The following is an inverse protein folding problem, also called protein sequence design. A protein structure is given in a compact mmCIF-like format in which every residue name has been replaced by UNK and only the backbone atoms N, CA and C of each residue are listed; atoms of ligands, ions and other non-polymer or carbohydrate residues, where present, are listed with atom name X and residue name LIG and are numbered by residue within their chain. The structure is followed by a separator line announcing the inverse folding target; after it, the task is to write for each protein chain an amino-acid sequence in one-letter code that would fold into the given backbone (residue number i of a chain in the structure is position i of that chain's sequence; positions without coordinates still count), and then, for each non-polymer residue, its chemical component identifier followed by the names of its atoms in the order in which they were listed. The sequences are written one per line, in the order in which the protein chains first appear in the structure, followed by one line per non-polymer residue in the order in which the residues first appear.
data_IF_094671697511
#
_entry.id   IF_094671697511
#
_cell.length_a   1.000
_cell.length_b   1.000
_cell.length_c   1.000
_cell.angle_alpha   90.00
_cell.angle_beta   90.00
_cell.angle_gamma   90.00
#
_symmetry.space_group_name_H-M   'P 1'
#
loop_
_entity.id
_entity.type
_entity.pdbx_description
1 polymer ?
#
# COMPACT_ATOMS: atom_id res chain seq x y z
N UNK A 1 -34.04 -29.92 6.31
CA UNK A 1 -32.99 -29.18 6.93
C UNK A 1 -31.43 -29.56 5.05
N UNK A 2 -31.27 -27.93 4.90
CA UNK A 2 -30.04 -27.90 4.35
C UNK A 2 -29.20 -28.21 4.33
N UNK A 3 -28.04 -28.94 4.51
CA UNK A 3 -26.77 -28.84 5.00
C UNK A 3 -25.85 -28.17 3.46
N UNK A 4 -25.14 -27.11 4.07
CA UNK A 4 -24.31 -26.80 3.28
C UNK A 4 -22.94 -27.07 3.60
N UNK A 5 -22.20 -27.68 2.64
CA UNK A 5 -20.88 -28.51 2.84
C UNK A 5 -19.79 -27.48 2.18
N UNK A 6 -19.30 -26.69 3.34
CA UNK A 6 -17.68 -25.66 3.25
C UNK A 6 -16.53 -26.76 2.50
N UNK A 7 -16.10 -26.34 1.80
CA UNK A 7 -14.65 -26.76 1.74
C UNK A 7 -13.46 -26.07 2.80
N UNK A 8 -12.33 -26.73 2.90
CA UNK A 8 -11.18 -25.83 3.79
C UNK A 8 -10.89 -24.86 3.64
N UNK A 9 -10.84 -24.80 1.86
CA UNK A 9 -10.44 -23.70 1.09
C UNK A 9 -11.60 -22.40 1.93
N UNK A 10 -13.12 -22.69 1.55
CA UNK A 10 -14.13 -21.88 1.68
C UNK A 10 -13.95 -21.31 3.21
N UNK A 11 -13.78 -22.09 3.93
CA UNK A 11 -13.82 -21.93 5.53
C UNK A 11 -12.67 -21.15 5.65
N UNK A 12 -11.79 -20.95 5.41
CA UNK A 12 -10.04 -20.30 5.93
C UNK A 12 -10.53 -18.96 5.05
N UNK A 13 -11.22 -19.26 3.99
CA UNK A 13 -11.68 -17.49 3.48
C UNK A 13 -12.45 -16.61 4.20
N UNK A 14 -13.45 -17.13 4.92
CA UNK A 14 -14.05 -16.74 5.58
C UNK A 14 -14.25 -16.71 6.54
N UNK A 15 -13.27 -17.40 7.62
CA UNK A 15 -12.83 -17.01 8.82
C UNK A 15 -11.93 -16.06 8.45
N UNK A 16 -10.80 -15.52 7.33
CA UNK A 16 -9.89 -14.83 7.42
C UNK A 16 -11.00 -13.37 7.32
N UNK A 17 -11.99 -13.29 6.32
CA UNK A 17 -12.46 -11.96 6.33
C UNK A 17 -13.99 -11.74 7.61
N UNK A 18 -14.36 -12.60 8.06
CA UNK A 18 -14.83 -12.39 9.10
C UNK A 18 -13.60 -12.04 10.76
N UNK A 19 -12.69 -12.17 10.43
CA UNK A 19 -11.41 -11.60 11.55
C UNK A 19 -10.45 -10.51 11.10
N UNK A 20 -10.77 -10.27 9.85
CA UNK A 20 -9.86 -8.99 9.02
C UNK A 20 -8.68 -9.42 9.14
N UNK A 21 -8.00 -10.84 9.01
CA UNK A 21 -6.73 -11.49 8.86
C UNK A 21 -6.28 -11.04 7.74
N UNK A 22 -4.88 -10.55 8.01
CA UNK A 22 -4.20 -10.51 6.52
C UNK A 22 -3.70 -11.86 5.74
N UNK A 23 -3.71 -11.92 4.50
CA UNK A 23 -3.47 -13.04 3.76
C UNK A 23 -2.05 -13.63 4.38
N UNK A 24 -1.23 -14.20 4.82
CA UNK A 24 -0.07 -15.18 4.49
C UNK A 24 1.06 -13.96 3.62
N UNK A 25 0.70 -13.91 2.66
CA UNK A 25 1.78 -13.40 1.89
C UNK A 25 1.58 -11.66 2.28
N UNK A 26 0.90 -11.01 2.90
CA UNK A 26 0.24 -9.51 2.84
C UNK A 26 0.95 -9.60 4.50
N UNK A 27 1.05 -10.54 5.67
CA UNK A 27 1.78 -10.34 6.93
C UNK A 27 3.47 -10.18 6.57
N UNK A 28 3.82 -11.05 5.84
CA UNK A 28 5.10 -11.08 5.60
C UNK A 28 5.23 -9.53 4.79
N UNK A 29 4.80 -9.45 3.92
CA UNK A 29 4.88 -7.94 3.46
C UNK A 29 5.26 -7.16 4.30
N UNK A 30 4.27 -6.59 5.40
CA UNK A 30 4.20 -5.92 6.35
C UNK A 30 5.38 -6.08 7.52
N UNK A 31 5.63 -7.16 7.66
CA UNK A 31 6.81 -7.51 8.74
C UNK A 31 8.06 -6.92 7.96
N UNK A 32 8.44 -7.17 6.36
CA UNK A 32 9.40 -6.82 5.96
C UNK A 32 9.14 -5.21 5.97
N UNK A 33 8.27 -4.91 5.37
CA UNK A 33 8.09 -3.12 5.69
C UNK A 33 8.53 -2.63 6.99
N UNK A 34 8.38 -3.59 8.08
CA UNK A 34 8.98 -3.00 9.17
C UNK A 34 10.23 -2.98 9.62
N UNK A 35 11.29 -3.99 8.95
CA UNK A 35 12.19 -4.37 8.87
C UNK A 35 12.97 -3.10 7.81
N UNK A 36 12.03 -2.86 7.12
CA UNK A 36 12.89 -1.85 5.85
C UNK A 36 12.57 -0.11 5.91
N UNK A 37 11.73 0.33 7.13
CA UNK A 37 11.03 1.22 7.22
C UNK A 37 10.92 1.58 8.80
N UNK A 38 10.88 2.50 9.25
CA UNK A 38 10.24 3.03 10.80
C UNK A 38 8.88 2.59 10.88
N UNK A 39 8.19 1.67 11.94
CA UNK A 39 6.92 1.52 12.01
C UNK A 39 6.51 2.30 13.51
N UNK A 40 5.38 2.96 12.55
CA UNK A 40 4.70 3.41 14.22
C UNK A 40 3.32 2.86 14.72
N UNK A 41 2.97 2.08 13.91
CA UNK A 41 1.76 0.52 14.00
C UNK A 41 2.05 -0.50 13.89
N UNK A 42 2.12 -1.37 14.17
CA UNK A 42 2.45 -2.53 13.37
C UNK A 42 1.16 -3.51 13.59
N UNK A 43 0.41 -3.45 12.71
CA UNK A 43 -0.37 -4.54 12.11
C UNK A 43 -0.65 -5.53 11.10
N UNK A 44 0.52 -5.70 11.10
CA UNK A 44 0.81 -6.97 10.14
C UNK A 44 -0.18 -8.10 10.40
N UNK A 45 -0.98 -8.60 11.37
CA UNK A 45 -2.01 -9.36 11.89
C UNK A 45 -3.15 -8.80 11.03
N UNK A 46 -3.40 -7.77 11.16
CA UNK A 46 -4.82 -7.47 10.71
C UNK A 46 -4.88 -6.41 9.51
N UNK A 47 -3.47 -6.49 8.83
CA UNK A 47 -2.91 -5.97 7.36
C UNK A 47 -2.62 -4.67 6.99
N UNK A 48 -2.62 -3.76 8.30
CA UNK A 48 -2.56 -2.51 8.35
C UNK A 48 -1.16 -2.13 8.91
N UNK A 49 -0.73 -1.49 8.50
CA UNK A 49 0.84 -0.35 8.90
C UNK A 49 0.97 0.76 8.68
N UNK A 50 1.49 1.50 9.90
CA UNK A 50 1.86 3.01 9.26
C UNK A 50 3.33 3.15 9.46
N UNK A 51 3.92 3.62 8.31
CA UNK A 51 5.35 3.82 8.83
C UNK A 51 5.45 4.99 8.12
N UNK A 52 7.07 4.97 8.36
CA UNK A 52 7.65 6.03 7.62
C UNK A 52 9.46 6.03 7.59
N UNK A 53 9.79 6.86 6.50
CA UNK A 53 11.20 7.24 6.21
C UNK A 53 11.79 8.43 6.91
N UNK A 54 12.91 8.40 7.25
CA UNK A 54 13.80 9.63 7.64
C UNK A 54 15.07 9.89 6.31
N UNK A 55 14.78 11.53 5.95
CA UNK A 55 15.88 12.13 5.10
C UNK A 55 16.65 13.25 5.90
N UNK A 56 17.49 13.89 5.22
CA UNK A 56 18.03 14.74 5.83
C UNK A 56 16.96 15.78 6.20
N UNK A 57 17.90 16.42 7.48
CA UNK A 57 17.26 17.98 7.84
C UNK A 57 15.84 17.89 8.47
N UNK A 58 15.95 16.71 9.11
CA UNK A 58 14.31 16.41 10.09
C UNK A 58 13.30 16.34 8.46
N UNK A 59 14.03 15.62 7.36
CA UNK A 59 12.93 15.86 6.43
C UNK A 59 12.01 13.97 6.59
N UNK A 60 10.90 13.94 6.45
CA UNK A 60 10.11 12.69 7.05
C UNK A 60 9.47 12.29 5.58
N UNK A 61 9.28 11.15 5.17
CA UNK A 61 7.72 10.34 4.15
C UNK A 61 7.53 9.57 5.14
N UNK A 62 6.20 9.48 5.33
CA UNK A 62 5.08 8.95 6.46
C UNK A 62 4.19 8.23 5.33
N UNK A 63 3.67 7.01 5.27
CA UNK A 63 2.24 6.29 4.66
C UNK A 63 2.06 5.35 5.82
N UNK A 64 0.59 4.96 5.19
CA UNK A 64 -0.43 4.13 5.39
C UNK A 64 -0.47 3.36 4.69
N UNK A 65 -1.15 1.81 4.74
CA UNK A 65 -1.03 1.33 4.30
C UNK A 65 -2.02 0.27 5.00
N UNK A 66 -2.47 -0.66 4.00
CA UNK A 66 -3.84 -1.70 4.60
C UNK A 66 -4.34 -2.62 3.33
N UNK A 67 -4.62 -3.92 3.96
CA UNK A 67 -5.03 -5.28 3.23
C UNK A 67 -6.48 -4.43 2.39
N UNK A 68 -6.54 -4.05 1.13
CA UNK A 68 -7.73 -3.88 0.38
C UNK A 68 -8.70 -5.21 -0.39
N UNK A 69 -7.71 -6.53 -1.04
CA UNK A 69 -8.20 -7.24 -1.18
C UNK A 69 -6.99 -8.65 -1.03
N UNK A 70 -7.69 -10.02 -1.46
CA UNK A 70 -6.63 -10.77 -1.59
C UNK A 70 -5.12 -10.28 -2.05
N UNK A 71 -4.19 -10.54 -1.24
CA UNK A 71 -2.50 -10.29 -1.72
C UNK A 71 -2.67 -8.60 -2.54
N UNK A 72 -3.65 -7.52 -1.68
CA UNK A 72 -3.92 -6.29 -2.10
C UNK A 72 -3.64 -5.41 -1.09
N UNK A 73 -2.97 -4.33 -1.71
CA UNK A 73 -2.49 -3.57 -0.75
C UNK A 73 -3.01 -2.27 -0.97
N UNK A 74 -3.64 -1.17 -0.11
CA UNK A 74 -4.14 0.31 -0.46
C UNK A 74 -3.03 0.69 0.63
N UNK A 75 -2.73 1.68 -0.66
CA UNK A 75 -1.60 3.10 0.03
C UNK A 75 -3.00 3.66 0.33
N UNK A 76 -2.84 4.59 1.20
CA UNK A 76 -4.06 5.52 1.68
C UNK A 76 -3.30 6.95 1.82
N UNK A 77 -2.19 7.32 2.49
CA UNK A 77 -1.85 8.13 2.58
C UNK A 77 0.12 8.20 2.22
N UNK A 78 0.08 9.17 1.76
CA UNK A 78 2.03 9.33 1.68
C UNK A 78 2.23 10.53 1.80
N UNK A 79 2.70 10.94 2.62
CA UNK A 79 2.73 12.78 3.03
C UNK A 79 4.26 12.74 3.43
N UNK A 80 5.11 13.90 2.87
CA UNK A 80 6.31 14.09 2.76
C UNK A 80 6.17 15.86 3.63
N UNK A 81 6.62 15.25 4.92
CA UNK A 81 7.12 16.12 6.33
C UNK A 81 7.98 17.03 6.18
N UNK A 82 8.29 17.94 6.99
CA UNK A 82 8.97 19.07 6.98
C UNK A 82 9.24 19.87 6.31
N UNK A 83 10.01 21.57 6.70
CA UNK A 83 10.45 22.34 5.78
C UNK A 83 11.17 22.07 4.52
N UNK A 84 10.84 22.72 3.76
CA UNK A 84 11.46 22.69 2.21
C UNK A 84 11.91 21.02 1.91
N UNK A 85 11.23 20.03 2.21
CA UNK A 85 11.58 18.99 2.06
C UNK A 85 10.82 17.87 0.60
N UNK A 86 10.12 18.73 -0.03
CA UNK A 86 9.48 18.15 -1.32
C UNK A 86 10.48 18.65 -1.84
N UNK A 87 9.93 18.21 -3.33
CA UNK A 87 10.64 17.90 -4.56
C UNK A 87 12.08 17.51 -4.25
N UNK A 88 13.03 16.70 -3.69
CA UNK A 88 14.26 16.02 -3.23
C UNK A 88 14.05 14.72 -3.20
N UNK A 89 13.48 14.32 -4.28
CA UNK A 89 12.66 12.72 -4.78
C UNK A 89 12.60 11.65 -3.24
N UNK A 90 12.15 12.23 -2.03
CA UNK A 90 12.06 11.18 -1.05
C UNK A 90 11.08 10.35 -1.21
N UNK A 91 9.92 10.88 -1.91
CA UNK A 91 8.54 10.35 -1.81
C UNK A 91 9.37 8.69 -3.48
N UNK A 92 10.07 9.59 -4.24
CA UNK A 92 10.29 8.60 -5.09
C UNK A 92 11.28 7.40 -4.76
N UNK A 93 12.06 7.59 -3.42
CA UNK A 93 12.78 6.65 -2.91
C UNK A 93 11.62 5.81 -2.43
N UNK A 94 11.13 6.43 -0.98
CA UNK A 94 10.07 5.47 -0.39
C UNK A 94 9.62 4.44 -1.40
N UNK A 95 8.76 5.07 -2.53
CA UNK A 95 8.15 4.07 -3.38
C UNK A 95 8.48 3.00 -4.41
N UNK A 96 9.76 3.90 -4.81
CA UNK A 96 10.87 2.45 -5.16
C UNK A 96 10.95 1.52 -4.55
N UNK A 97 11.34 1.72 -3.00
CA UNK A 97 11.57 0.85 -1.74
C UNK A 97 10.21 -0.38 -1.91
N UNK A 98 9.17 0.35 -1.55
CA UNK A 98 7.98 0.00 -1.26
C UNK A 98 7.72 -1.30 -2.44
N UNK A 99 7.90 -0.96 -3.88
CA UNK A 99 6.92 -1.26 -5.15
C UNK A 99 8.37 -2.73 -4.87
N UNK A 100 9.60 -2.76 -4.70
CA UNK A 100 10.85 -3.80 -4.70
C UNK A 100 10.18 -4.78 -3.89
N UNK A 101 9.90 -4.25 -2.21
CA UNK A 101 9.00 -5.25 -1.77
C UNK A 101 7.77 -5.87 -2.02
N UNK A 102 6.86 -5.32 -2.48
CA UNK A 102 5.33 -5.72 -3.16
C UNK A 102 6.09 -6.68 -4.19
N UNK A 103 7.17 -6.87 -4.87
CA UNK A 103 7.33 -7.67 -6.04
C UNK A 103 7.73 -8.77 -5.13
N UNK A 104 8.50 -9.21 -3.90
CA UNK A 104 9.23 -9.49 -3.61
C UNK A 104 7.91 -10.90 -3.04
N UNK A 105 6.79 -10.31 -2.57
CA UNK A 105 5.66 -11.01 -1.79
C UNK A 105 4.59 -11.47 -2.84
N UNK A 106 5.15 -10.81 -4.16
CA UNK A 106 3.44 -10.86 -5.14
C UNK A 106 2.38 -9.96 -4.59
N UNK A 107 2.81 -9.28 -4.00
CA UNK A 107 1.44 -8.00 -3.35
C UNK A 107 1.21 -6.59 -4.80
N UNK A 108 -0.18 -6.64 -5.11
CA UNK A 108 -0.57 -5.64 -5.97
C UNK A 108 -0.65 -4.58 -5.19
N UNK A 109 -0.35 -3.33 -5.56
CA UNK A 109 -0.78 -1.84 -4.87
C UNK A 109 -1.25 -1.24 -5.68
N UNK A 110 -2.37 -0.89 -4.92
CA UNK A 110 -3.33 0.20 -4.94
C UNK A 110 -3.38 1.72 -4.40
N UNK A 111 -3.58 2.79 -5.20
CA UNK A 111 -3.73 3.83 -4.41
C UNK A 111 -4.82 4.90 -5.14
N UNK A 112 -5.02 6.04 -4.63
CA UNK A 112 -5.75 7.05 -5.51
C UNK A 112 -4.41 8.10 -5.78
N UNK A 113 -4.81 8.58 -6.89
CA UNK A 113 -3.71 9.77 -7.22
C UNK A 113 -4.51 10.86 -7.30
N UNK A 114 -5.18 11.03 -5.81
CA UNK A 114 -6.36 12.19 -5.65
C UNK A 114 -5.72 13.68 -5.57
N UNK A 115 -6.04 14.92 -6.21
CA UNK A 115 -4.98 16.42 -5.73
C UNK A 115 -5.79 16.45 -4.48
N UNK A 116 -5.24 15.94 -3.36
CA UNK A 116 -5.26 16.63 -2.06
C UNK A 116 -4.52 17.37 -1.86
N UNK A 117 -3.62 17.40 -2.29
CA UNK A 117 -1.99 18.70 -2.48
C UNK A 117 -2.35 19.27 -3.60
N UNK A 118 -1.48 20.65 -3.20
CA UNK A 118 -1.21 21.68 -4.95
C UNK A 118 -0.60 21.05 -5.90
N UNK A 119 -0.36 19.35 -5.82
CA UNK A 119 0.37 18.78 -6.88
C UNK A 119 -0.63 18.66 -7.95
N UNK A 120 -0.79 19.42 -9.16
CA UNK A 120 -1.30 19.17 -10.44
C UNK A 120 -1.81 17.18 -10.50
N UNK A 121 -2.87 17.02 -10.76
CA UNK A 121 -3.14 15.19 -11.03
C UNK A 121 -2.76 14.65 -12.39
N UNK A 122 -1.89 15.92 -13.17
CA UNK A 122 -0.86 15.09 -14.85
C UNK A 122 -0.06 14.69 -14.24
N UNK A 123 0.54 15.49 -12.91
CA UNK A 123 1.73 15.39 -12.55
C UNK A 123 2.00 14.17 -11.63
N UNK A 124 0.89 13.70 -10.75
CA UNK A 124 0.46 12.87 -10.32
C UNK A 124 0.73 11.09 -10.80
N UNK A 125 -0.12 11.56 -11.85
CA UNK A 125 -0.35 10.01 -12.72
C UNK A 125 1.22 9.91 -13.13
N UNK A 126 1.81 11.06 -13.69
CA UNK A 126 3.16 10.88 -14.23
C UNK A 126 4.25 9.88 -13.24
N UNK A 127 4.23 10.33 -12.02
CA UNK A 127 5.34 9.84 -10.83
C UNK A 127 5.02 8.36 -10.31
N UNK A 128 3.28 8.25 -10.78
CA UNK A 128 2.89 7.02 -9.91
C UNK A 128 3.60 5.85 -11.12
N UNK A 129 3.10 6.39 -12.42
CA UNK A 129 3.16 5.61 -13.63
C UNK A 129 5.48 5.06 -14.22
N UNK A 130 6.02 6.19 -13.19
CA UNK A 130 6.77 5.93 -13.58
C UNK A 130 7.68 5.29 -12.48
N UNK A 131 6.83 4.47 -11.33
CA UNK A 131 7.28 3.25 -10.42
C UNK A 131 6.22 2.54 -10.71
N UNK A 132 6.06 2.19 -12.02
CA UNK A 132 5.01 0.77 -12.32
C UNK A 132 2.95 0.74 -12.38
N UNK A 133 2.81 1.97 -11.58
CA UNK A 133 1.29 2.16 -11.47
C UNK A 133 1.12 2.22 -12.91
N UNK A 134 -0.07 1.41 -12.78
CA UNK A 134 -1.54 1.91 -14.11
C UNK A 134 -2.75 2.46 -13.76
N UNK A 135 -3.44 3.27 -14.53
CA UNK A 135 -4.79 3.91 -14.11
C UNK A 135 -5.64 2.74 -14.55
N UNK A 136 -6.33 2.43 -13.02
CA UNK A 136 -7.53 1.28 -13.03
C UNK A 136 -8.50 2.31 -12.09
N UNK A 137 -9.13 3.75 -12.83
CA UNK A 137 -10.23 4.23 -12.76
C UNK A 137 -11.65 3.30 -13.05
N UNK A 138 -12.57 3.84 -12.10
CA UNK A 138 -13.96 3.22 -12.07
C UNK A 138 -14.66 4.52 -11.84
N UNK A 139 -15.76 4.21 -12.28
CA UNK A 139 -17.05 5.51 -12.01
C UNK A 139 -16.78 5.95 -10.34
N UNK A 140 -16.81 4.97 -9.52
CA UNK A 140 -16.55 5.40 -7.80
C UNK A 140 -15.40 5.56 -7.49
N UNK A 141 -14.12 5.80 -8.03
CA UNK A 141 -12.78 5.46 -7.55
C UNK A 141 -12.60 6.26 -8.92
N UNK A 142 -12.46 7.23 -9.71
CA UNK A 142 -11.95 7.63 -10.74
C UNK A 142 -10.53 7.85 -10.65
N UNK A 143 -9.45 7.96 -9.48
CA UNK A 143 -8.44 8.40 -9.74
C UNK A 143 -7.59 7.09 -9.37
N UNK A 144 -7.98 6.12 -9.67
CA UNK A 144 -8.01 4.60 -8.69
C UNK A 144 -5.98 4.72 -9.75
N UNK A 145 -5.06 3.89 -9.47
CA UNK A 145 -4.22 3.24 -9.59
C UNK A 145 -3.86 2.25 -9.38
N UNK A 146 -3.20 0.85 -10.07
CA UNK A 146 -2.91 -0.13 -9.69
C UNK A 146 -1.42 -0.51 -10.07
N UNK A 147 -0.63 -1.40 -9.25
CA UNK A 147 0.31 -2.02 -9.55
C UNK A 147 0.28 -3.35 -9.43
N UNK A 148 0.44 -4.28 -10.53
CA UNK A 148 0.66 -5.70 -10.70
C UNK A 148 1.92 -6.25 -9.89
N UNK A 149 2.42 -7.02 -9.66
CA UNK A 149 3.95 -7.50 -8.85
C UNK A 149 4.43 -7.90 -10.16
N UNK A 150 5.93 -7.42 -10.04
CA UNK A 150 6.42 -8.41 -11.29
C UNK A 150 7.71 -9.04 -11.01
#
# INVERSE_FOLDING_TARGET
MITMKITRRQLRRLISESMNLASPMERMFLQELGATFYSEYDGARTGRGVFHDKFPNDCMVRFVIFSSGENTMYISDIENRGEDCQRKGYGRQVMEKLVAKADMYDITLELDAAPYSDTPLDVLYQFYTSVGFEQAGTPNHPYRMRRLPR
#
